data_IF_186739483705
#
_entry.id   IF_186739483705
#
_cell.length_a   1.000
_cell.length_b   1.000
_cell.length_c   1.000
_cell.angle_alpha   90.00
_cell.angle_beta   90.00
_cell.angle_gamma   90.00
#
_symmetry.space_group_name_H-M   'P 1'
#
loop_
_entity.id
_entity.type
_entity.pdbx_description
1 polymer ?
#
# COMPACT_ATOMS: atom_id res chain seq x y z
N UNK A 1 -31.07 0.30 2.72
CA UNK A 1 -30.94 1.67 1.63
C UNK A 1 -29.01 1.23 1.92
N UNK A 2 -28.49 1.97 0.64
CA UNK A 2 -26.88 1.54 0.17
C UNK A 2 -26.60 2.43 0.42
N UNK A 3 -25.60 2.68 1.01
CA UNK A 3 -24.81 4.55 1.24
C UNK A 3 -24.48 4.84 -0.13
N UNK A 4 -23.82 4.36 -1.31
CA UNK A 4 -23.94 4.42 -2.95
C UNK A 4 -24.19 3.57 -3.86
N UNK A 5 -25.00 3.99 -5.00
CA UNK A 5 -25.20 3.51 -6.28
C UNK A 5 -24.63 3.82 -6.95
N UNK A 6 -23.76 3.33 -7.33
CA UNK A 6 -23.05 3.61 -9.33
C UNK A 6 -24.25 2.77 -10.20
N UNK A 7 -24.75 3.78 -10.97
CA UNK A 7 -25.55 3.11 -12.32
C UNK A 7 -24.80 3.26 -13.34
N UNK A 8 -25.48 2.10 -14.07
CA UNK A 8 -25.53 2.26 -15.77
C UNK A 8 -23.61 1.65 -16.18
N UNK A 9 -22.75 1.20 -14.96
CA UNK A 9 -21.45 0.90 -15.53
C UNK A 9 -21.70 -0.39 -16.47
N UNK A 10 -20.38 -0.33 -17.00
CA UNK A 10 -19.31 -1.92 -17.55
C UNK A 10 -18.48 -2.41 -16.72
N UNK A 11 -18.50 -3.01 -15.72
CA UNK A 11 -18.19 -3.82 -14.54
C UNK A 11 -17.07 -4.60 -15.26
N UNK A 12 -16.02 -4.38 -15.05
CA UNK A 12 -14.74 -5.24 -14.61
C UNK A 12 -14.04 -5.60 -13.79
N UNK A 13 -14.45 -6.65 -13.93
CA UNK A 13 -14.46 -7.10 -12.01
C UNK A 13 -12.88 -7.60 -11.85
N UNK A 14 -12.13 -7.86 -12.78
CA UNK A 14 -10.42 -8.35 -12.39
C UNK A 14 -10.29 -10.12 -12.54
N UNK A 15 -11.61 -10.68 -12.85
CA UNK A 15 -11.62 -12.00 -12.95
C UNK A 15 -11.06 -12.93 -14.09
N UNK A 16 -10.81 -11.49 -15.19
CA UNK A 16 -10.33 -12.31 -16.60
C UNK A 16 -11.34 -12.19 -17.37
N UNK A 17 -12.47 -11.99 -16.80
CA UNK A 17 -13.87 -12.28 -17.66
C UNK A 17 -14.09 -10.65 -18.49
N UNK A 18 -15.33 -11.59 -19.88
CA UNK A 18 -15.51 -9.88 -20.33
C UNK A 18 -16.21 -8.93 -19.49
N UNK A 19 -15.69 -7.50 -19.69
CA UNK A 19 -17.02 -6.66 -18.78
C UNK A 19 -18.42 -6.48 -19.24
N UNK A 20 -18.93 -6.23 -18.38
CA UNK A 20 -20.78 -6.70 -18.54
C UNK A 20 -21.07 -5.44 -17.65
N UNK A 21 -22.84 -4.77 -18.28
CA UNK A 21 -23.30 -4.29 -17.74
C UNK A 21 -24.34 -4.07 -16.55
N UNK A 22 -23.99 -3.28 -15.71
CA UNK A 22 -24.43 -3.41 -14.05
C UNK A 22 -24.00 -2.38 -13.54
N UNK A 23 -25.31 -2.66 -12.31
CA UNK A 23 -25.31 -1.43 -11.09
C UNK A 23 -24.41 -2.22 -10.17
N UNK A 24 -23.57 -1.45 -9.26
CA UNK A 24 -23.05 -1.70 -8.14
C UNK A 24 -23.59 -0.20 -7.02
N UNK A 25 -23.97 -1.61 -6.17
CA UNK A 25 -24.42 -1.11 -4.57
C UNK A 25 -23.06 -0.84 -3.29
N UNK A 26 -23.00 -0.43 -3.00
CA UNK A 26 -21.99 -0.49 -1.86
C UNK A 26 -22.54 0.32 -0.43
N UNK A 27 -22.51 -1.24 0.61
CA UNK A 27 -22.99 -0.58 1.98
C UNK A 27 -21.68 -0.75 3.01
N UNK A 28 -21.87 0.00 4.00
CA UNK A 28 -20.41 0.08 4.87
C UNK A 28 -19.05 -0.39 4.75
N UNK A 29 -19.12 0.40 3.93
CA UNK A 29 -17.34 0.06 2.78
C UNK A 29 -17.88 -0.82 2.07
N UNK A 30 -18.63 -1.50 1.70
CA UNK A 30 -18.19 -2.99 1.05
C UNK A 30 -19.40 -2.84 0.06
N UNK A 31 -18.96 -3.57 -1.01
CA UNK A 31 -19.78 -4.17 -2.02
C UNK A 31 -20.75 -5.04 -1.41
N UNK A 32 -21.89 -4.50 -1.43
CA UNK A 32 -23.10 -5.25 -0.97
C UNK A 32 -24.20 -6.02 -2.31
N UNK A 33 -23.72 -5.30 -3.61
CA UNK A 33 -24.20 -5.64 -4.71
C UNK A 33 -23.81 -5.43 -5.93
N UNK A 34 -23.76 -6.19 -7.01
CA UNK A 34 -23.41 -6.01 -8.18
C UNK A 34 -24.62 -6.81 -9.35
N UNK A 35 -24.82 -5.66 -10.08
CA UNK A 35 -25.91 -6.81 -10.99
C UNK A 35 -27.22 -5.54 -11.42
N UNK A 36 -28.12 -6.20 -11.98
CA UNK A 36 -29.78 -5.10 -11.95
C UNK A 36 -30.72 -4.44 -10.78
N UNK A 37 -30.28 -2.87 -10.46
CA UNK A 37 -30.32 -2.50 -9.04
C UNK A 37 -31.43 -0.98 -9.45
N UNK A 38 -32.40 -1.54 -10.48
CA UNK A 38 -33.45 -0.69 -10.12
C UNK A 38 -34.02 -0.06 -9.45
N UNK A 39 -34.75 -0.73 -8.54
CA UNK A 39 -34.87 -0.23 -7.77
C UNK A 39 -34.55 -0.25 -5.66
N UNK A 40 -33.25 -0.15 -6.13
CA UNK A 40 -32.72 -0.23 -4.65
C UNK A 40 -32.62 1.96 -4.38
N UNK A 41 -32.45 1.67 -3.15
CA UNK A 41 -32.94 2.73 -1.92
C UNK A 41 -31.03 2.66 -2.02
N UNK A 42 -30.38 4.18 -2.05
CA UNK A 42 -29.42 4.69 -1.73
C UNK A 42 -29.18 6.12 -1.54
N UNK A 43 -28.32 6.31 0.07
CA UNK A 43 -28.10 8.07 0.48
C UNK A 43 -27.40 8.91 -1.43
N UNK A 44 -26.57 7.99 -1.76
CA UNK A 44 -25.71 8.60 -2.81
C UNK A 44 -26.07 7.79 -3.71
N UNK A 45 -26.24 8.47 -5.69
CA UNK A 45 -26.00 7.54 -6.45
C UNK A 45 -25.36 8.51 -7.32
N UNK A 46 -24.38 7.85 -8.57
CA UNK A 46 -23.12 8.27 -9.21
C UNK A 46 -23.53 7.55 -10.48
N UNK A 47 -24.27 8.30 -11.63
CA UNK A 47 -24.24 7.75 -12.83
C UNK A 47 -23.04 7.69 -13.62
N UNK A 48 -22.58 6.14 -13.76
CA UNK A 48 -21.36 6.26 -14.55
C UNK A 48 -21.50 6.17 -16.60
N UNK A 49 -22.96 6.36 -16.59
CA UNK A 49 -23.16 6.87 -18.20
C UNK A 49 -22.21 6.01 -19.09
N UNK A 50 -22.47 4.35 -18.87
CA UNK A 50 -21.56 3.43 -19.65
C UNK A 50 -19.94 3.39 -19.61
N UNK A 51 -19.52 3.94 -18.74
CA UNK A 51 -17.81 3.62 -18.18
C UNK A 51 -17.82 2.98 -17.80
N UNK A 52 -16.77 2.53 -18.15
CA UNK A 52 -15.73 1.37 -17.41
C UNK A 52 -15.40 1.64 -15.46
N UNK A 53 -15.97 0.56 -15.02
CA UNK A 53 -16.01 0.52 -13.49
C UNK A 53 -14.90 -0.87 -13.09
N UNK A 54 -14.32 -0.35 -12.27
CA UNK A 54 -12.98 -1.30 -11.96
C UNK A 54 -12.45 -1.15 -10.54
N UNK A 55 -12.16 -2.52 -10.16
CA UNK A 55 -11.62 -2.40 -8.89
C UNK A 55 -10.30 -1.56 -8.78
N UNK A 56 -10.07 -1.01 -7.54
CA UNK A 56 -9.23 0.23 -7.83
C UNK A 56 -7.73 -0.45 -8.20
N UNK A 57 -6.57 0.08 -8.60
CA UNK A 57 -5.63 -0.46 -9.21
C UNK A 57 -4.59 -0.53 -7.95
N UNK A 58 -3.74 -1.83 -8.02
CA UNK A 58 -2.29 -2.20 -7.08
C UNK A 58 -1.23 -2.30 -7.54
N UNK A 59 -0.39 -1.26 -7.01
CA UNK A 59 0.85 -1.00 -7.52
C UNK A 59 1.97 -1.95 -6.41
N UNK A 60 2.04 -2.72 -7.38
CA UNK A 60 2.83 -3.91 -6.58
C UNK A 60 4.43 -3.77 -5.99
N UNK A 61 5.06 -2.62 -6.54
CA UNK A 61 6.60 -2.45 -6.86
C UNK A 61 6.58 -0.60 -6.44
N UNK A 62 6.41 -0.43 -4.89
CA UNK A 62 6.94 1.10 -4.49
C UNK A 62 8.03 1.33 -3.80
N UNK A 63 8.38 2.23 -3.59
CA UNK A 63 9.63 2.78 -2.49
C UNK A 63 8.79 3.67 -1.72
N UNK A 64 7.43 3.99 -0.76
CA UNK A 64 6.99 4.34 -0.69
C UNK A 64 6.98 4.50 0.89
N UNK A 65 7.73 3.86 1.85
CA UNK A 65 8.02 3.38 3.24
C UNK A 65 7.89 4.67 4.19
N UNK A 66 8.68 5.75 3.51
CA UNK A 66 8.74 6.97 4.20
C UNK A 66 8.12 7.71 3.78
N UNK A 67 7.50 7.71 2.51
CA UNK A 67 6.58 8.75 2.07
C UNK A 67 5.31 8.77 2.31
N UNK A 68 5.10 7.23 2.80
CA UNK A 68 3.54 7.03 3.81
C UNK A 68 3.18 8.17 4.56
N UNK A 69 4.52 8.38 5.80
CA UNK A 69 4.13 9.31 6.88
C UNK A 69 3.70 10.62 6.28
N UNK A 70 4.25 11.17 5.25
CA UNK A 70 4.22 12.60 4.54
C UNK A 70 2.14 13.12 4.03
N UNK A 71 2.49 14.34 4.74
CA UNK A 71 0.82 15.54 4.84
C UNK A 71 0.57 14.88 3.07
N UNK A 72 -1.13 14.22 2.97
CA UNK A 72 -1.49 14.58 1.75
C UNK A 72 -1.08 13.07 1.12
N UNK A 73 -0.06 11.74 1.33
CA UNK A 73 0.64 11.40 0.58
C UNK A 73 -0.72 10.36 0.20
N UNK A 74 -0.79 9.82 -1.64
CA UNK A 74 -1.56 8.86 -1.68
C UNK A 74 -2.58 9.85 -2.54
N UNK A 75 -2.74 10.80 -2.74
CA UNK A 75 -3.36 12.12 -3.51
C UNK A 75 -3.05 12.49 -5.06
N UNK A 76 -1.75 12.02 -5.44
CA UNK A 76 -1.54 11.66 -6.72
C UNK A 76 -1.74 10.42 -7.42
N UNK A 77 -1.56 9.34 -6.44
CA UNK A 77 -2.18 7.72 -6.71
C UNK A 77 -3.23 7.60 -6.75
N UNK A 78 -4.32 8.36 -5.90
CA UNK A 78 -5.50 7.88 -6.08
C UNK A 78 -6.28 8.73 -7.21
N UNK A 79 -5.98 9.57 -7.95
CA UNK A 79 -6.02 10.42 -8.41
C UNK A 79 -6.20 9.42 -10.17
N UNK A 80 -4.53 8.61 -10.21
CA UNK A 80 -4.63 7.73 -11.08
C UNK A 80 -5.39 6.20 -10.91
N UNK A 81 -6.06 6.63 -10.21
CA UNK A 81 -6.81 5.13 -9.66
C UNK A 81 -6.11 4.32 -8.80
N UNK A 82 -4.89 4.60 -8.29
CA UNK A 82 -4.37 3.51 -7.50
C UNK A 82 -4.94 3.64 -6.13
N UNK A 83 -5.26 2.58 -5.61
CA UNK A 83 -6.14 2.38 -4.11
C UNK A 83 -5.04 1.45 -3.32
N UNK A 84 -3.96 1.03 -4.07
CA UNK A 84 -3.31 0.09 -2.93
C UNK A 84 -1.92 0.03 -3.32
N UNK A 85 -0.90 0.41 -2.47
CA UNK A 85 0.68 0.28 -2.75
C UNK A 85 1.18 -0.76 -2.04
N UNK A 86 2.18 -1.59 -2.52
CA UNK A 86 3.19 -2.38 -1.79
C UNK A 86 4.37 -1.45 -2.18
N UNK A 87 4.97 -1.38 -0.77
CA UNK A 87 6.26 -1.11 -0.68
C UNK A 87 7.25 -1.96 0.16
N UNK A 88 8.58 -1.29 0.60
CA UNK A 88 9.47 -2.69 1.07
C UNK A 88 10.29 -3.66 -0.35
N UNK A 89 10.30 -3.08 -1.13
CA UNK A 89 10.56 -3.77 -2.26
C UNK A 89 12.35 -3.78 -2.52
N UNK A 90 12.88 -4.82 -3.58
CA UNK A 90 14.26 -4.27 -4.38
C UNK A 90 15.46 -4.37 -3.05
N UNK A 91 14.49 -5.56 -2.40
CA UNK A 91 15.16 -5.89 -0.91
C UNK A 91 15.09 -4.78 -0.12
N UNK A 92 14.61 -3.26 0.15
CA UNK A 92 15.00 -1.79 0.33
C UNK A 92 13.93 -2.17 1.67
N UNK A 93 13.62 -1.99 2.56
CA UNK A 93 12.15 -1.52 3.51
C UNK A 93 12.72 -0.86 4.73
N UNK A 94 12.01 0.38 5.25
CA UNK A 94 11.97 1.32 6.65
C UNK A 94 12.13 0.47 7.98
N UNK A 95 11.32 -0.62 7.78
CA UNK A 95 11.46 -1.13 9.08
C UNK A 95 11.58 -3.23 8.93
N UNK A 96 12.49 -3.86 9.44
CA UNK A 96 13.20 -3.31 10.64
C UNK A 96 13.79 -2.39 10.48
N UNK A 97 14.38 -1.35 11.63
CA UNK A 97 15.17 -0.64 11.21
C UNK A 97 16.13 -0.47 12.24
N UNK A 98 17.01 -0.86 12.95
CA UNK A 98 17.60 -1.45 14.45
C UNK A 98 19.09 -1.56 14.40
N UNK A 99 20.15 -1.04 15.53
CA UNK A 99 21.49 -1.70 15.17
C UNK A 99 22.65 -0.64 14.80
N UNK A 100 23.44 -1.37 15.08
CA UNK A 100 24.73 -0.83 14.60
C UNK A 100 25.30 0.12 13.48
N UNK A 101 24.80 -0.62 12.00
CA UNK A 101 24.49 -0.17 10.98
C UNK A 101 23.34 0.74 10.42
N UNK A 102 22.42 0.85 11.44
CA UNK A 102 21.50 1.81 11.19
C UNK A 102 21.88 3.49 10.35
N UNK A 103 22.64 3.92 10.72
CA UNK A 103 23.29 5.38 10.44
C UNK A 103 23.48 4.95 8.54
N UNK A 104 24.21 4.08 8.18
CA UNK A 104 25.34 3.92 7.32
C UNK A 104 24.03 3.18 6.21
N UNK A 105 23.08 2.25 6.44
CA UNK A 105 21.67 1.90 5.95
C UNK A 105 20.59 2.99 5.90
N UNK A 106 20.50 4.00 6.57
CA UNK A 106 19.81 5.04 6.21
C UNK A 106 20.16 6.23 4.60
N UNK A 107 21.55 6.12 5.10
CA UNK A 107 22.21 6.86 4.11
C UNK A 107 22.08 6.44 2.62
N UNK A 108 22.01 4.97 2.51
CA UNK A 108 22.07 4.26 1.32
C UNK A 108 20.84 3.85 0.82
N UNK A 109 19.30 4.12 2.02
CA UNK A 109 18.05 3.89 1.68
C UNK A 109 17.62 5.48 0.80
N UNK A 110 18.01 6.56 1.53
CA UNK A 110 17.70 7.62 1.50
C UNK A 110 17.20 8.22 0.10
N UNK A 111 18.34 7.71 -0.90
CA UNK A 111 17.98 8.39 -2.34
C UNK A 111 17.16 7.45 -3.09
N UNK A 112 16.29 6.05 -2.49
CA UNK A 112 15.37 5.29 -2.61
C UNK A 112 14.14 5.86 -2.34
N UNK A 113 13.80 5.82 -0.88
CA UNK A 113 12.80 5.80 -0.38
C UNK A 113 12.75 7.18 0.35
N UNK A 114 13.35 8.50 -0.08
CA UNK A 114 13.81 9.63 0.83
C UNK A 114 14.20 10.10 1.80
N UNK A 115 14.83 10.79 1.88
CA UNK A 115 15.37 11.12 3.50
C UNK A 115 14.48 11.28 4.60
N UNK A 116 14.60 10.44 5.60
CA UNK A 116 14.21 10.62 6.89
C UNK A 116 14.72 10.26 8.05
N UNK A 117 14.34 11.23 9.25
CA UNK A 117 14.83 11.33 10.59
C UNK A 117 14.61 9.79 11.34
N UNK A 118 14.91 10.03 12.92
CA UNK A 118 14.89 9.03 13.57
C UNK A 118 13.55 8.64 14.12
N UNK A 119 12.80 9.60 13.76
CA UNK A 119 11.21 9.42 13.96
C UNK A 119 10.57 8.37 13.14
N UNK A 120 11.43 8.13 12.02
CA UNK A 120 10.49 6.64 11.45
C UNK A 120 11.57 5.56 11.37
N UNK A 121 12.68 5.43 12.56
CA UNK A 121 13.41 3.85 12.29
C UNK A 121 12.47 2.99 13.13
N UNK A 122 11.48 2.58 12.80
CA UNK A 122 10.93 1.21 13.99
C UNK A 122 12.10 0.08 13.97
N UNK A 123 11.92 -0.17 14.88
CA UNK A 123 12.60 -1.65 15.39
C UNK A 123 12.13 -2.80 14.92
N UNK A 124 10.71 -2.99 14.53
CA UNK A 124 10.18 -4.18 13.78
C UNK A 124 9.02 -3.65 12.82
N UNK A 125 8.18 -4.53 12.02
CA UNK A 125 7.22 -4.51 10.98
C UNK A 125 6.13 -3.92 11.88
N UNK A 126 5.83 -4.46 12.85
CA UNK A 126 4.99 -4.20 13.82
C UNK A 126 4.94 -2.70 14.16
N UNK A 127 5.69 -1.89 14.63
CA UNK A 127 5.61 -0.52 14.93
C UNK A 127 5.17 0.05 14.26
N UNK A 128 6.20 -0.09 13.31
CA UNK A 128 6.04 0.81 11.26
C UNK A 128 4.85 0.39 11.08
N UNK A 129 3.60 -0.55 11.35
CA UNK A 129 2.21 -0.73 11.06
C UNK A 129 1.63 0.30 11.90
N UNK A 130 1.59 -0.50 13.46
CA UNK A 130 0.91 0.69 14.08
C UNK A 130 1.18 2.31 14.39
N UNK A 131 2.22 2.89 13.24
CA UNK A 131 2.26 4.14 13.41
C UNK A 131 1.43 4.24 12.31
N UNK A 132 1.55 3.62 11.06
CA UNK A 132 0.99 3.86 9.59
C UNK A 132 -0.44 3.89 9.95
N UNK A 133 -0.59 3.09 11.29
CA UNK A 133 -2.42 3.22 11.53
C UNK A 133 -2.82 4.66 12.31
N UNK A 134 -1.77 5.38 13.10
CA UNK A 134 -2.28 6.24 13.56
C UNK A 134 -1.99 7.51 12.32
N UNK A 135 -1.60 7.03 11.03
CA UNK A 135 -1.26 8.11 9.99
C UNK A 135 -2.60 8.63 9.06
N UNK A 136 -3.31 9.25 9.18
CA UNK A 136 -4.34 9.18 7.88
C UNK A 136 -3.86 8.76 6.49
N UNK A 137 -4.62 7.80 6.24
CA UNK A 137 -3.91 7.42 4.90
C UNK A 137 -4.81 7.46 3.45
N UNK A 138 -4.87 7.70 2.23
CA UNK A 138 -5.88 8.01 1.24
C UNK A 138 -5.73 6.63 0.99
N UNK A 139 -5.04 5.72 0.72
CA UNK A 139 -4.92 4.82 -0.41
C UNK A 139 -4.15 3.10 1.26
N UNK A 140 -4.51 2.17 0.83
CA UNK A 140 -4.12 1.39 1.18
C UNK A 140 -2.73 0.94 1.01
N UNK A 141 -1.78 0.47 2.37
CA UNK A 141 -0.58 0.11 2.21
C UNK A 141 -0.46 -1.22 2.62
N UNK A 142 0.75 -2.05 1.98
CA UNK A 142 1.60 -3.03 2.47
C UNK A 142 2.86 -2.80 2.11
N UNK A 143 3.49 -3.76 3.08
CA UNK A 143 5.54 -3.49 3.17
C UNK A 143 5.52 -4.92 2.79
N UNK A 144 6.80 -5.24 2.15
CA UNK A 144 7.33 -6.35 2.38
C UNK A 144 8.68 -6.08 3.48
N UNK A 145 9.18 -7.39 4.27
CA UNK A 145 10.31 -7.20 4.76
C UNK A 145 11.41 -7.70 3.51
N UNK A 146 12.44 -6.14 3.39
CA UNK A 146 13.34 -6.05 2.73
C UNK A 146 14.99 -6.88 3.05
N UNK A 147 15.00 -7.93 2.57
CA UNK A 147 16.11 -8.73 3.28
C UNK A 147 17.88 -7.92 2.60
N UNK A 148 17.68 -6.93 1.70
CA UNK A 148 18.81 -5.99 1.64
C UNK A 148 19.02 -5.34 3.06
N UNK A 149 17.66 -5.16 3.61
CA UNK A 149 18.37 -3.45 4.79
C UNK A 149 18.48 -4.64 5.36
N UNK A 150 17.69 -5.86 6.12
CA UNK A 150 18.04 -6.73 7.25
C UNK A 150 19.03 -7.18 7.13
N UNK A 151 20.07 -7.79 6.12
CA UNK A 151 21.39 -8.03 6.13
C UNK A 151 22.60 -6.81 6.21
N UNK A 152 21.94 -5.98 5.98
CA UNK A 152 23.16 -4.16 6.13
C UNK A 152 22.78 -3.91 7.45
N UNK A 153 21.96 -3.81 7.80
CA UNK A 153 21.31 -3.95 9.46
C UNK A 153 22.29 -4.81 10.34
N UNK A 154 22.63 -5.64 10.08
CA UNK A 154 23.47 -6.81 10.87
C UNK A 154 24.77 -6.91 10.36
N UNK A 155 24.95 -7.11 9.31
CA UNK A 155 26.59 -7.53 8.70
C UNK A 155 27.46 -5.96 7.97
N UNK A 156 26.37 -5.19 8.01
CA UNK A 156 27.17 -3.75 7.40
C UNK A 156 26.65 -4.41 5.83
N UNK A 157 27.92 -3.31 5.53
CA UNK A 157 28.25 -3.47 3.49
C UNK A 157 29.28 -4.39 2.88
N UNK A 158 29.80 -4.84 4.48
CA UNK A 158 30.88 -6.15 3.57
C UNK A 158 29.79 -7.17 2.66
N UNK A 159 31.00 -7.92 1.68
CA UNK A 159 30.22 -8.91 1.24
C UNK A 159 30.70 -10.28 1.53
N UNK A 160 31.45 -10.46 3.30
CA UNK A 160 31.35 -12.09 3.13
C UNK A 160 30.41 -12.53 3.86
N UNK A 161 30.23 -13.46 3.91
CA UNK A 161 29.63 -14.65 4.18
C UNK A 161 28.85 -14.63 5.32
N UNK A 162 27.55 -14.31 6.26
CA UNK A 162 26.80 -14.58 7.53
C UNK A 162 27.71 -15.29 7.89
N UNK A 163 27.73 -14.82 9.54
CA UNK A 163 27.92 -15.96 10.54
C UNK A 163 26.55 -16.75 10.74
N UNK A 164 26.79 -17.47 11.25
CA UNK A 164 25.20 -18.77 12.16
C UNK A 164 24.92 -17.26 13.24
N UNK A 165 25.38 -16.44 14.13
CA UNK A 165 25.17 -15.42 14.85
C UNK A 165 24.08 -14.16 13.92
N UNK A 166 24.80 -13.60 13.06
CA UNK A 166 24.20 -12.89 12.44
C UNK A 166 22.94 -13.38 11.41
N UNK A 167 22.89 -14.77 10.95
CA UNK A 167 21.81 -15.65 10.56
C UNK A 167 20.55 -15.68 11.60
N UNK A 168 20.80 -15.88 12.93
CA UNK A 168 19.66 -15.87 14.16
C UNK A 168 19.15 -14.52 14.34
N UNK A 169 19.89 -13.48 13.52
CA UNK A 169 19.61 -11.91 14.13
C UNK A 169 18.29 -11.77 12.83
N UNK A 170 18.47 -11.93 11.65
CA UNK A 170 17.71 -11.85 10.60
C UNK A 170 16.75 -12.47 10.63
#
# INVERSE_FOLDING_TARGET
MLDWLIRGAQVLDGTGADAFPADVGIKDGTIAAVGRLTDADAAHVLDAQGRTLTPGFLDIHRHTDAALFRPNFGRAELAQGLTTLVGGNCGMSLAPFAGAHAPAVRSYLAPITGAFGDELCFASLADYFAAAERTPQIVNNAMLAGMGTLRALVAGFDDAPLTDGQYREL
#
